data_IF_671197378712
#
_entry.id   IF_671197378712
#
_cell.length_a   1.000
_cell.length_b   1.000
_cell.length_c   1.000
_cell.angle_alpha   90.00
_cell.angle_beta   90.00
_cell.angle_gamma   90.00
#
_symmetry.space_group_name_H-M   'P 1'
#
loop_
_entity.id
_entity.type
_entity.pdbx_description
1 polymer ?
#
# COMPACT_ATOMS: atom_id res chain seq x y z
N UNK A 1 -12.25 -4.33 4.13
CA UNK A 1 -12.06 -2.82 3.78
C UNK A 1 -13.07 -3.30 2.71
N UNK A 2 -14.01 -1.98 2.42
CA UNK A 2 -15.16 -1.82 1.77
C UNK A 2 -14.84 -1.42 0.47
N UNK A 3 -14.72 -2.42 -0.98
CA UNK A 3 -14.35 -1.67 -2.57
C UNK A 3 -14.89 -0.98 -2.99
N UNK A 4 -16.43 -0.46 -2.45
CA UNK A 4 -17.53 0.09 -2.88
C UNK A 4 -17.25 1.31 -2.65
N UNK A 5 -17.17 1.74 -1.06
CA UNK A 5 -16.79 2.81 -0.16
C UNK A 5 -15.54 3.42 -1.32
N UNK A 6 -14.23 2.85 -1.65
CA UNK A 6 -13.57 3.13 -1.91
C UNK A 6 -13.27 3.97 -3.15
N UNK A 7 -14.07 3.41 -4.45
CA UNK A 7 -14.05 3.36 -5.41
C UNK A 7 -15.28 4.51 -5.06
N UNK A 8 -15.98 4.99 -4.59
CA UNK A 8 -17.04 6.10 -4.72
C UNK A 8 -16.29 7.21 -4.23
N UNK A 9 -15.44 7.16 -2.96
CA UNK A 9 -14.19 8.24 -2.76
C UNK A 9 -13.31 8.74 -3.43
N UNK A 10 -12.76 7.77 -4.87
CA UNK A 10 -11.98 7.85 -5.69
C UNK A 10 -12.70 8.21 -6.87
N UNK A 11 -13.88 8.44 -7.53
CA UNK A 11 -14.98 8.57 -8.45
C UNK A 11 -15.25 10.11 -8.20
N UNK A 12 -15.61 10.66 -6.84
CA UNK A 12 -16.28 11.47 -6.37
C UNK A 12 -15.09 12.70 -5.98
N UNK A 13 -14.22 12.30 -5.48
CA UNK A 13 -13.32 13.69 -4.58
C UNK A 13 -12.01 13.27 -5.24
N UNK A 14 -11.46 11.83 -5.55
CA UNK A 14 -9.65 12.44 -6.28
C UNK A 14 -9.72 12.39 -7.64
N UNK A 15 -10.38 11.59 -8.79
CA UNK A 15 -10.01 11.70 -10.25
C UNK A 15 -11.22 13.04 -10.60
N UNK A 16 -11.72 13.20 -9.69
CA UNK A 16 -11.96 15.21 -10.20
C UNK A 16 -10.76 16.01 -9.85
N UNK A 17 -10.18 16.09 -9.16
CA UNK A 17 -8.79 17.05 -9.22
C UNK A 17 -7.77 16.90 -10.33
N UNK A 18 -7.83 16.06 -11.35
CA UNK A 18 -7.00 15.75 -11.98
C UNK A 18 -5.47 15.77 -11.64
N UNK A 19 -5.07 15.29 -10.12
CA UNK A 19 -3.84 14.93 -9.96
C UNK A 19 -3.63 13.51 -9.80
N UNK A 20 -2.64 13.29 -10.36
CA UNK A 20 -1.90 12.10 -10.57
C UNK A 20 -2.27 11.02 -9.53
N UNK A 21 -2.47 9.83 -9.05
CA UNK A 21 -2.95 9.37 -7.82
C UNK A 21 -2.28 7.42 -8.03
N UNK A 22 -2.39 6.74 -6.87
CA UNK A 22 -2.66 5.33 -6.83
C UNK A 22 -2.82 5.07 -5.56
N UNK A 23 -3.99 3.69 -5.71
CA UNK A 23 -4.11 3.18 -4.17
C UNK A 23 -3.50 1.69 -3.78
N UNK A 24 -2.73 2.65 -2.58
CA UNK A 24 -2.30 1.40 -2.39
C UNK A 24 -2.99 0.55 -0.62
N UNK A 25 -2.94 -0.84 -0.57
CA UNK A 25 -3.09 -1.31 -0.08
C UNK A 25 -2.27 -1.64 0.60
N UNK A 26 -2.85 -1.08 2.37
CA UNK A 26 -2.10 -1.59 3.69
C UNK A 26 -2.86 -2.28 4.95
N UNK A 27 -2.14 -2.96 5.57
CA UNK A 27 -2.40 -3.48 6.78
C UNK A 27 -3.17 -4.98 6.01
N UNK A 28 -2.55 -5.54 5.17
CA UNK A 28 -2.35 -6.87 4.53
C UNK A 28 -2.56 -7.74 5.48
N UNK A 29 -2.79 -8.56 5.39
CA UNK A 29 -2.80 -10.08 6.47
C UNK A 29 -1.74 -10.95 5.81
N UNK A 30 -0.43 -11.28 6.24
CA UNK A 30 0.01 -12.41 5.48
C UNK A 30 -0.27 -13.78 5.40
N UNK A 31 -1.07 -14.03 5.62
CA UNK A 31 -1.49 -15.02 5.46
C UNK A 31 -2.78 -14.95 4.34
N UNK A 32 -3.23 -14.09 4.14
CA UNK A 32 -4.32 -13.92 2.98
C UNK A 32 -3.85 -13.02 1.77
N UNK A 33 -2.27 -12.89 1.26
CA UNK A 33 -1.89 -12.06 0.21
C UNK A 33 -3.19 -12.43 -1.09
N UNK A 34 -3.19 -13.75 -1.56
CA UNK A 34 -4.58 -14.17 -2.25
C UNK A 34 -5.77 -13.03 -2.63
N UNK A 35 -6.10 -12.31 -1.45
CA UNK A 35 -7.26 -11.79 -1.44
C UNK A 35 -6.82 -10.01 -1.94
N UNK A 36 -5.73 -9.79 -1.29
CA UNK A 36 -4.83 -8.92 -1.72
C UNK A 36 -4.56 -8.28 -2.97
N UNK A 37 -4.19 -9.45 -3.61
CA UNK A 37 -4.19 -10.11 -4.82
C UNK A 37 -5.40 -9.48 -5.94
N UNK A 38 -6.37 -10.11 -5.62
CA UNK A 38 -7.65 -9.65 -6.09
C UNK A 38 -8.47 -8.44 -5.91
N UNK A 39 -8.37 -8.09 -4.87
CA UNK A 39 -8.54 -6.67 -4.59
C UNK A 39 -8.06 -5.84 -5.58
N UNK A 40 -6.68 -5.99 -5.47
CA UNK A 40 -5.66 -5.19 -6.66
C UNK A 40 -6.30 -5.20 -8.36
N UNK A 41 -6.44 -7.14 -8.36
CA UNK A 41 -7.41 -6.88 -10.13
C UNK A 41 -8.95 -6.51 -10.18
N UNK A 42 -9.47 -6.21 -8.91
CA UNK A 42 -10.75 -5.68 -9.02
C UNK A 42 -10.23 -4.20 -9.53
N UNK A 43 -9.49 -3.49 -8.80
CA UNK A 43 -9.22 -2.21 -8.74
C UNK A 43 -8.68 -1.54 -10.50
N UNK A 44 -7.94 -2.71 -10.89
CA UNK A 44 -7.65 -2.57 -11.93
C UNK A 44 -8.90 -2.57 -13.06
N UNK A 45 -9.30 -3.65 -13.00
CA UNK A 45 -10.53 -4.32 -13.91
C UNK A 45 -11.71 -2.51 -13.58
N UNK A 46 -11.79 -1.64 -12.36
CA UNK A 46 -12.74 -0.16 -12.53
C UNK A 46 -11.81 0.55 -12.84
N UNK A 47 -10.38 0.88 -13.77
CA UNK A 47 -9.78 1.58 -14.09
C UNK A 47 -9.33 2.44 -13.23
N UNK A 48 -8.94 1.64 -11.85
CA UNK A 48 -8.75 2.91 -10.51
C UNK A 48 -7.15 2.15 -10.33
N UNK A 49 -6.28 3.25 -10.73
CA UNK A 49 -4.87 2.50 -10.26
C UNK A 49 -4.59 2.27 -9.18
N UNK A 50 -3.97 1.22 -9.01
CA UNK A 50 -3.63 0.75 -7.55
C UNK A 50 -1.98 0.35 -7.82
N UNK A 51 -0.92 0.32 -6.83
CA UNK A 51 0.55 0.01 -6.59
C UNK A 51 0.18 -1.37 -6.98
N UNK A 52 1.29 -1.99 -7.21
CA UNK A 52 1.71 -3.20 -7.92
C UNK A 52 2.57 -4.41 -6.53
N UNK A 53 2.74 -3.28 -5.47
CA UNK A 53 2.80 -3.94 -4.10
C UNK A 53 2.06 -3.57 -3.36
N UNK A 54 1.69 -3.91 -1.95
CA UNK A 54 1.37 -4.01 -0.95
C UNK A 54 1.93 -3.92 0.60
N UNK A 55 1.48 -3.30 1.29
CA UNK A 55 1.93 -3.17 2.45
C UNK A 55 1.26 -4.41 3.71
N UNK A 56 2.47 -5.04 4.24
CA UNK A 56 1.78 -6.09 5.29
C UNK A 56 1.59 -5.98 6.63
N UNK A 57 0.58 -6.55 7.44
CA UNK A 57 0.85 -6.01 9.15
C UNK A 57 2.00 -7.24 9.53
N UNK A 58 2.44 -6.54 10.15
CA UNK A 58 3.38 -6.83 10.87
C UNK A 58 3.65 -6.75 12.55
N UNK A 59 3.55 -7.27 13.39
CA UNK A 59 3.92 -7.02 14.55
C UNK A 59 4.68 -5.83 15.11
N UNK A 60 5.99 -5.90 13.93
CA UNK A 60 7.38 -4.55 14.05
C UNK A 60 6.55 -3.34 13.66
N UNK A 61 5.68 -3.59 12.98
CA UNK A 61 5.01 -2.23 13.13
C UNK A 61 4.29 -1.56 14.66
N UNK A 62 3.61 -1.89 15.36
CA UNK A 62 3.66 -1.76 16.16
C UNK A 62 4.44 -1.49 17.61
N UNK A 63 5.69 -2.29 16.95
CA UNK A 63 6.48 -2.32 18.19
C UNK A 63 7.23 -0.68 17.65
N UNK A 64 7.47 -0.41 16.55
CA UNK A 64 8.10 0.70 15.75
C UNK A 64 7.33 1.67 16.71
N UNK A 65 6.01 1.81 16.32
CA UNK A 65 5.42 3.12 16.74
C UNK A 65 5.59 3.10 18.47
N UNK A 66 5.82 2.31 19.09
CA UNK A 66 5.93 2.19 20.30
C UNK A 66 7.50 2.76 20.84
N UNK A 67 8.11 2.31 20.17
CA UNK A 67 9.69 2.89 20.39
C UNK A 67 9.84 3.89 19.94
N UNK A 68 9.12 4.58 19.19
CA UNK A 68 8.97 6.08 18.62
C UNK A 68 9.97 6.47 17.37
N UNK A 69 10.09 4.93 16.55
CA UNK A 69 11.57 4.97 15.25
C UNK A 69 10.19 4.52 14.07
N UNK A 70 10.89 4.65 13.03
CA UNK A 70 10.07 4.19 11.62
C UNK A 70 10.86 3.08 11.63
N UNK A 71 9.62 2.23 10.83
CA UNK A 71 9.54 0.62 10.64
C UNK A 71 11.63 0.69 10.05
N UNK A 72 11.63 0.78 9.06
CA UNK A 72 13.32 1.31 8.52
C UNK A 72 14.60 1.36 9.70
N UNK A 73 14.10 2.05 10.53
CA UNK A 73 15.14 1.62 11.98
C UNK A 73 15.07 0.48 12.84
N UNK A 74 13.63 0.21 12.60
CA UNK A 74 13.28 -0.71 13.90
C UNK A 74 14.34 -2.04 13.83
N UNK A 75 14.90 -3.03 14.22
CA UNK A 75 15.44 -4.10 14.30
C UNK A 75 14.64 -5.33 15.23
N UNK A 76 15.36 -6.75 15.01
CA UNK A 76 14.36 -7.70 15.58
C UNK A 76 13.95 -8.34 14.31
N UNK A 77 12.61 -9.45 15.16
CA UNK A 77 11.81 -10.25 14.42
C UNK A 77 11.14 -9.40 13.40
N UNK A 78 10.85 -10.26 12.04
CA UNK A 78 10.26 -9.45 10.64
C UNK A 78 10.51 -7.99 10.51
N UNK A 79 11.42 -7.23 11.43
CA UNK A 79 11.61 -5.72 10.77
C UNK A 79 11.97 -5.43 9.35
N UNK A 80 12.63 -6.61 9.23
CA UNK A 80 13.42 -6.81 7.48
C UNK A 80 12.39 -6.83 6.87
N UNK A 81 11.13 -8.19 6.61
CA UNK A 81 9.91 -7.99 5.98
C UNK A 81 9.21 -6.71 5.72
N UNK A 82 8.87 -6.31 6.78
CA UNK A 82 8.58 -4.93 7.02
C UNK A 82 8.59 -4.11 6.42
N UNK A 83 10.17 -4.02 6.57
CA UNK A 83 10.84 -2.62 5.55
C UNK A 83 10.94 -2.55 4.49
N UNK A 84 11.12 -4.12 3.74
CA UNK A 84 11.14 -4.35 2.25
C UNK A 84 9.81 -3.80 1.55
N UNK A 85 8.77 -4.26 2.50
CA UNK A 85 7.41 -3.52 1.69
C UNK A 85 7.38 -2.14 1.52
N UNK A 86 7.77 -1.46 2.41
CA UNK A 86 7.81 0.27 2.09
C UNK A 86 8.74 0.33 1.18
N UNK A 87 9.66 -0.30 1.29
CA UNK A 87 10.83 0.09 0.31
C UNK A 87 10.46 0.18 -1.15
N UNK A 88 10.04 -1.68 -1.39
CA UNK A 88 8.93 -1.82 -2.60
C UNK A 88 8.12 -0.89 -3.48
N UNK A 89 7.62 -0.26 -2.23
CA UNK A 89 6.26 0.90 -2.73
C UNK A 89 7.36 2.15 -2.99
N UNK A 90 8.34 2.80 -1.94
CA UNK A 90 8.93 3.62 -2.47
C UNK A 90 9.66 3.74 -3.90
N UNK A 91 10.25 2.55 -4.29
CA UNK A 91 11.22 2.44 -5.66
C UNK A 91 9.87 2.15 -6.47
N UNK A 92 8.63 2.27 -6.38
CA UNK A 92 7.83 1.67 -7.52
C UNK A 92 7.07 3.38 -7.82
N UNK A 93 6.74 4.14 -6.84
CA UNK A 93 6.80 5.58 -7.07
C UNK A 93 7.49 6.81 -7.41
N UNK A 94 8.97 6.12 -6.86
CA UNK A 94 10.04 7.04 -8.04
C UNK A 94 10.29 6.90 -8.97
N UNK A 95 9.96 5.45 -9.45
CA UNK A 95 9.92 5.20 -11.25
C UNK A 95 8.69 5.95 -12.05
N UNK A 96 7.32 5.67 -10.87
CA UNK A 96 6.41 6.29 -11.61
C UNK A 96 6.81 8.26 -12.26
N UNK A 97 7.55 8.74 -11.14
CA UNK A 97 7.98 10.10 -10.98
C UNK A 97 8.98 10.52 -12.03
N UNK A 98 9.70 9.48 -12.23
CA UNK A 98 10.62 9.52 -13.53
C UNK A 98 10.32 9.84 -14.88
N UNK A 99 9.22 8.76 -14.89
CA UNK A 99 8.59 8.64 -16.17
C UNK A 99 7.74 9.96 -16.57
N UNK A 100 7.31 11.05 -15.64
CA UNK A 100 6.53 11.90 -15.71
C UNK A 100 7.21 13.27 -16.51
#
# INVERSE_FOLDING_TARGET
MDIAALVQAVRSAIAPTHIRYRVLLTKVDSRSINEAKEAQTMLKALDIPACSGFIRTYKAHERAALEGVSITQLRGANAKEASADYRAIAQEIQTDWKKS
#
